data_IF_018616226238
#
_entry.id   IF_018616226238
#
_cell.length_a   1.000
_cell.length_b   1.000
_cell.length_c   1.000
_cell.angle_alpha   90.00
_cell.angle_beta   90.00
_cell.angle_gamma   90.00
#
_symmetry.space_group_name_H-M   'P 1'
#
loop_
_entity.id
_entity.type
_entity.pdbx_description
1 polymer ?
#
# COMPACT_ATOMS: atom_id res chain seq x y z
N UNK A 1 -15.47 -10.25 -23.66
CA UNK A 1 -14.97 -9.45 -23.13
C UNK A 1 -16.12 -9.50 -21.82
N UNK A 2 -15.62 -9.55 -20.55
CA UNK A 2 -16.28 -9.36 -19.50
C UNK A 2 -16.71 -7.80 -19.37
N UNK A 3 -17.88 -7.55 -19.52
CA UNK A 3 -18.49 -6.11 -19.55
C UNK A 3 -18.38 -5.73 -18.65
N UNK A 4 -17.51 -5.02 -18.03
CA UNK A 4 -17.73 -4.54 -16.31
C UNK A 4 -18.54 -3.08 -16.22
N UNK A 5 -18.95 -3.18 -15.40
CA UNK A 5 -20.40 -2.72 -14.88
C UNK A 5 -19.94 -0.85 -15.28
N UNK A 6 -21.21 -0.48 -15.63
CA UNK A 6 -20.43 1.23 -16.12
C UNK A 6 -20.38 1.76 -14.68
N UNK A 7 -21.65 1.58 -13.66
CA UNK A 7 -21.79 2.26 -12.44
C UNK A 7 -20.70 1.96 -11.78
N UNK A 8 -19.72 0.69 -11.82
CA UNK A 8 -18.87 0.47 -11.18
C UNK A 8 -17.53 1.18 -11.12
N UNK A 9 -17.80 1.77 -12.77
CA UNK A 9 -16.04 2.20 -13.28
C UNK A 9 -16.41 3.60 -12.93
N UNK A 10 -17.82 4.49 -12.87
CA UNK A 10 -18.18 5.54 -12.52
C UNK A 10 -17.84 5.66 -11.07
N UNK A 11 -18.32 4.89 -9.80
CA UNK A 11 -17.81 4.88 -9.15
C UNK A 11 -16.03 4.80 -8.52
N UNK A 12 -15.63 4.10 -9.35
CA UNK A 12 -13.82 3.89 -8.99
C UNK A 12 -13.79 5.98 -9.48
N UNK A 13 -13.91 6.36 -10.50
CA UNK A 13 -13.77 7.51 -11.18
C UNK A 13 -13.69 8.56 -10.00
N UNK A 14 -14.91 8.47 -9.45
CA UNK A 14 -15.49 9.62 -8.25
C UNK A 14 -14.53 9.00 -7.29
N UNK A 15 -14.35 8.07 -6.83
CA UNK A 15 -13.22 7.46 -5.59
C UNK A 15 -11.96 8.29 -5.87
N UNK A 16 -11.28 8.52 -7.19
CA UNK A 16 -9.89 8.81 -7.49
C UNK A 16 -10.31 10.87 -7.43
N UNK A 17 -11.04 11.16 -7.87
CA UNK A 17 -11.63 12.46 -7.67
C UNK A 17 -11.13 13.22 -6.01
N UNK A 18 -12.61 12.42 -5.18
CA UNK A 18 -12.42 12.39 -4.15
C UNK A 18 -11.01 12.26 -3.39
N UNK A 19 -9.76 11.59 -3.72
CA UNK A 19 -8.91 11.09 -3.76
C UNK A 19 -7.75 12.59 -3.48
N UNK A 20 -8.11 12.68 -4.49
CA UNK A 20 -7.49 14.06 -5.40
C UNK A 20 -7.50 15.06 -4.60
N UNK A 21 -8.84 15.62 -4.00
CA UNK A 21 -9.58 16.48 -3.20
C UNK A 21 -9.06 16.60 -1.62
N UNK A 22 -8.24 15.25 -1.28
CA UNK A 22 -7.93 14.59 -0.12
C UNK A 22 -8.94 13.94 0.86
N UNK A 23 -10.39 13.82 0.56
CA UNK A 23 -10.98 13.56 1.07
C UNK A 23 -10.86 12.02 1.15
N UNK A 24 -10.37 11.62 1.93
CA UNK A 24 -10.02 9.73 2.44
C UNK A 24 -10.88 8.64 2.50
N UNK A 25 -12.01 9.47 3.15
CA UNK A 25 -13.12 8.60 3.87
C UNK A 25 -13.94 8.90 2.66
N UNK A 26 -14.22 9.40 2.05
CA UNK A 26 -15.15 9.24 0.81
C UNK A 26 -14.61 8.34 -0.37
N UNK A 27 -13.21 8.97 -0.47
CA UNK A 27 -12.67 8.39 -1.52
C UNK A 27 -12.66 6.31 -1.13
N UNK A 28 -12.34 6.07 -0.04
CA UNK A 28 -12.54 4.47 0.36
C UNK A 28 -13.87 4.20 0.39
N UNK A 29 -14.97 5.16 0.73
CA UNK A 29 -16.44 4.78 0.56
C UNK A 29 -16.62 4.74 -1.34
N UNK A 30 -16.12 5.30 -2.21
CA UNK A 30 -17.09 5.31 -3.39
C UNK A 30 -16.11 4.15 -4.31
N UNK A 31 -14.63 3.76 -3.28
CA UNK A 31 -14.03 2.81 -4.08
C UNK A 31 -14.59 1.17 -3.30
N UNK A 32 -14.99 1.42 -2.13
CA UNK A 32 -15.84 0.05 -1.83
C UNK A 32 -17.33 -0.26 -2.83
N UNK A 33 -18.05 1.08 -2.90
CA UNK A 33 -18.95 0.64 -3.78
C UNK A 33 -18.63 0.02 -5.17
N UNK A 34 -17.55 0.69 -6.04
CA UNK A 34 -17.06 0.33 -6.83
C UNK A 34 -17.21 -1.07 -6.64
N UNK A 35 -16.45 -2.07 -5.60
CA UNK A 35 -16.03 -2.94 -5.64
C UNK A 35 -17.40 -4.35 -5.31
N UNK A 36 -18.24 -3.77 -4.51
CA UNK A 36 -19.52 -4.19 -4.20
C UNK A 36 -20.73 -3.80 -5.61
N UNK A 37 -19.99 -3.29 -6.74
CA UNK A 37 -21.17 -3.20 -7.68
C UNK A 37 -20.38 -4.63 -8.66
N UNK A 38 -19.37 -4.28 -8.78
CA UNK A 38 -18.33 -5.33 -9.60
C UNK A 38 -16.90 -5.74 -9.18
N UNK A 39 -16.76 -7.01 -8.61
CA UNK A 39 -15.50 -7.40 -8.13
C UNK A 39 -14.23 -7.37 -9.03
N UNK A 40 -14.89 -7.74 -10.40
CA UNK A 40 -13.65 -7.32 -11.32
C UNK A 40 -13.10 -6.24 -11.89
N UNK A 41 -13.63 -5.27 -11.08
CA UNK A 41 -13.13 -3.97 -11.53
C UNK A 41 -11.33 -4.00 -11.19
N UNK A 42 -10.53 -3.99 -12.20
CA UNK A 42 -9.10 -4.15 -12.25
C UNK A 42 -8.83 -3.02 -11.07
N UNK A 43 -7.55 -3.78 -10.08
CA UNK A 43 -7.12 -2.57 -9.14
C UNK A 43 -7.86 -2.24 -8.17
N UNK A 44 -9.20 -2.64 -8.19
CA UNK A 44 -10.00 -2.08 -7.17
C UNK A 44 -9.41 -2.12 -5.89
N UNK A 45 -8.97 -3.45 -5.26
CA UNK A 45 -8.54 -3.79 -3.76
C UNK A 45 -7.36 -3.54 -3.80
N UNK A 46 -6.65 -3.16 -4.80
CA UNK A 46 -5.38 -1.82 -4.33
C UNK A 46 -5.27 -0.89 -4.21
N UNK A 47 -6.30 -0.13 -4.87
CA UNK A 47 -6.97 1.18 -4.92
C UNK A 47 -7.80 1.37 -3.23
N UNK A 48 -8.14 0.47 -2.68
CA UNK A 48 -9.34 0.70 -1.28
C UNK A 48 -7.80 0.38 -0.57
N UNK A 49 -6.79 -0.64 -0.57
CA UNK A 49 -6.10 -0.93 0.23
C UNK A 49 -4.94 0.74 0.16
N UNK A 50 -4.54 1.46 -0.64
CA UNK A 50 -3.63 2.14 -0.93
C UNK A 50 -4.46 3.78 -0.27
N UNK A 51 -6.00 3.69 -0.38
CA UNK A 51 -6.71 5.02 0.45
C UNK A 51 -6.88 4.66 2.36
N UNK A 52 -6.91 3.36 2.58
CA UNK A 52 -6.47 2.86 3.86
C UNK A 52 -5.49 3.21 4.62
N UNK A 53 -4.24 3.48 3.62
CA UNK A 53 -2.61 3.69 4.22
C UNK A 53 -2.24 5.02 4.31
N UNK A 54 -2.55 5.57 2.89
CA UNK A 54 -3.28 7.05 3.23
C UNK A 54 -3.78 8.05 4.89
N UNK A 55 -4.85 6.68 4.95
CA UNK A 55 -5.60 7.51 5.82
C UNK A 55 -5.03 7.33 7.38
N UNK A 56 -4.34 5.87 7.10
CA UNK A 56 -3.26 5.78 8.57
C UNK A 56 -2.68 6.74 8.60
N UNK A 57 -1.44 7.55 7.42
CA UNK A 57 -0.53 8.02 7.35
C UNK A 57 -1.01 9.52 7.69
N UNK A 58 -2.29 9.58 7.32
CA UNK A 58 -2.67 11.32 8.06
C UNK A 58 -3.54 11.47 9.37
N UNK A 59 -3.47 10.24 10.11
CA UNK A 59 -4.02 10.16 11.27
C UNK A 59 -2.02 10.16 12.22
N UNK A 60 -2.38 11.60 13.11
CA UNK A 60 -1.21 11.63 14.29
C UNK A 60 -1.65 11.10 15.54
N UNK A 61 -0.89 10.41 15.95
CA UNK A 61 -0.78 9.50 17.47
C UNK A 61 -0.74 11.33 18.44
N UNK A 62 -0.19 10.86 19.60
CA UNK A 62 -0.67 11.69 21.11
C UNK A 62 0.38 12.90 21.25
N UNK A 63 1.35 12.42 20.36
CA UNK A 63 3.09 13.46 20.63
C UNK A 63 2.86 13.89 19.06
N UNK A 64 1.52 13.93 18.02
CA UNK A 64 1.73 14.71 17.12
C UNK A 64 2.54 13.82 15.94
N UNK A 65 3.53 13.32 16.42
CA UNK A 65 3.67 12.49 15.22
C UNK A 65 2.95 11.03 14.14
N UNK A 66 3.25 10.75 13.04
CA UNK A 66 2.72 9.47 12.67
C UNK A 66 3.03 8.61 13.10
N UNK A 67 1.89 7.95 13.41
CA UNK A 67 1.70 6.44 13.70
C UNK A 67 2.14 5.58 12.70
N UNK A 68 3.48 4.86 12.70
CA UNK A 68 4.49 4.50 11.74
C UNK A 68 3.68 2.87 11.50
N UNK A 69 3.60 2.32 13.17
CA UNK A 69 2.55 0.95 13.05
C UNK A 69 1.39 0.47 12.42
N UNK A 70 0.21 2.19 12.30
CA UNK A 70 -0.65 1.98 11.72
C UNK A 70 -0.51 1.96 10.34
N UNK A 71 0.45 2.29 9.89
CA UNK A 71 0.72 2.51 8.37
C UNK A 71 0.98 1.22 7.97
N UNK A 72 1.89 0.31 8.78
CA UNK A 72 2.21 -0.91 8.37
C UNK A 72 1.10 -2.02 8.53
N UNK A 73 0.04 -1.11 9.51
CA UNK A 73 -1.03 -2.54 10.09
C UNK A 73 -0.31 -3.66 11.31
N UNK A 74 0.58 -3.20 11.99
CA UNK A 74 1.54 -3.95 12.94
C UNK A 74 0.72 -3.90 14.15
N UNK A 75 0.34 -4.69 14.62
CA UNK A 75 0.03 -4.53 16.23
C UNK A 75 0.69 -4.21 17.22
N UNK A 76 0.11 -3.42 18.32
CA UNK A 76 1.04 -2.38 19.13
C UNK A 76 1.61 -3.59 20.25
N UNK A 77 2.97 -3.02 20.37
CA UNK A 77 4.44 -3.88 21.14
C UNK A 77 4.77 -4.56 20.44
N UNK A 78 5.00 -4.64 18.61
CA UNK A 78 5.71 -5.53 17.69
C UNK A 78 6.51 -4.51 16.77
N UNK A 79 6.62 -3.21 17.62
CA UNK A 79 6.91 -2.12 16.72
C UNK A 79 8.85 -2.35 16.68
N UNK A 80 9.89 -3.02 17.66
CA UNK A 80 10.25 -3.62 17.73
C UNK A 80 11.26 -5.21 17.22
N UNK A 81 10.33 -5.71 16.66
CA UNK A 81 10.44 -6.79 16.00
C UNK A 81 10.44 -6.81 14.01
N UNK A 82 11.69 -6.68 13.96
CA UNK A 82 12.21 -6.03 12.28
C UNK A 82 11.80 -7.22 11.96
N UNK A 83 11.47 -8.78 11.89
CA UNK A 83 11.37 -9.47 10.92
C UNK A 83 9.64 -9.79 10.89
N UNK A 84 8.82 -9.22 11.91
CA UNK A 84 7.65 -8.62 11.47
C UNK A 84 7.05 -7.86 10.90
N UNK A 85 8.29 -6.92 11.19
CA UNK A 85 8.00 -5.68 9.49
C UNK A 85 8.32 -5.92 8.40
N UNK A 86 9.85 -6.37 8.20
CA UNK A 86 9.49 -6.82 7.12
C UNK A 86 8.83 -7.94 6.68
N UNK A 87 8.16 -9.24 6.62
CA UNK A 87 7.13 -9.49 6.36
C UNK A 87 5.79 -8.61 6.27
N UNK A 88 5.43 -7.89 6.89
CA UNK A 88 4.42 -6.88 7.12
C UNK A 88 3.94 -6.11 5.29
N UNK A 89 5.66 -5.47 5.63
CA UNK A 89 5.72 -4.71 4.16
C UNK A 89 6.12 -5.69 3.01
N UNK A 90 6.46 -6.84 3.34
CA UNK A 90 6.30 -7.92 1.76
C UNK A 90 5.25 -7.99 1.32
N UNK A 91 4.31 -8.56 2.41
CA UNK A 91 2.71 -8.94 2.21
C UNK A 91 2.32 -7.33 1.47
N UNK A 92 2.41 -6.17 1.94
CA UNK A 92 1.83 -4.95 1.74
C UNK A 92 2.11 -4.58 0.45
N UNK A 93 3.17 -5.00 -0.04
CA UNK A 93 4.14 -4.77 -1.48
C UNK A 93 3.51 -5.58 -2.43
N UNK A 94 3.29 -6.54 -1.93
CA UNK A 94 2.85 -8.08 -2.97
C UNK A 94 1.31 -8.48 -2.99
N UNK A 95 0.40 -7.08 -2.22
CA UNK A 95 -0.84 -6.91 -2.40
C UNK A 95 -1.15 -5.54 -3.48
N UNK A 96 -0.06 -4.95 -3.28
CA UNK A 96 -0.02 -3.46 -4.25
C UNK A 96 0.44 -4.10 -5.12
N UNK A 97 0.04 -5.02 -6.26
CA UNK A 97 0.18 -5.17 -7.60
C UNK A 97 0.65 -4.36 -8.34
N UNK A 98 1.54 -3.61 -8.94
CA UNK A 98 1.55 -2.56 -9.74
C UNK A 98 0.80 -3.11 -11.19
N UNK A 99 -0.28 -3.38 -11.27
CA UNK A 99 -1.44 -3.53 -12.17
C UNK A 99 -1.21 -2.25 -13.27
N UNK A 100 -1.98 -2.85 -14.34
CA UNK A 100 -1.84 -1.80 -15.85
C UNK A 100 -2.14 -0.38 -15.19
N UNK A 101 -3.68 -0.84 -14.46
CA UNK A 101 -4.67 0.53 -14.34
C UNK A 101 -4.43 0.55 -12.48
N UNK A 102 -3.11 0.70 -12.29
CA UNK A 102 -2.86 0.96 -10.58
C UNK A 102 -2.83 2.87 -10.83
N UNK A 103 -4.48 3.12 -9.59
CA UNK A 103 -4.56 4.23 -8.59
C UNK A 103 -3.26 5.15 -8.60
N UNK A 104 -3.31 6.23 -8.98
CA UNK A 104 -2.01 7.40 -8.52
C UNK A 104 -1.48 7.38 -6.99
N UNK A 105 -3.05 7.06 -6.20
CA UNK A 105 -2.71 6.59 -5.05
C UNK A 105 -2.18 5.45 -4.86
N UNK A 106 -1.86 4.51 -5.24
CA UNK A 106 -1.01 3.17 -4.56
C UNK A 106 0.94 3.42 -5.02
N UNK A 107 1.39 4.18 -5.68
CA UNK A 107 2.63 4.82 -5.77
C UNK A 107 2.79 5.66 -4.47
N UNK A 108 2.09 6.33 -4.03
CA UNK A 108 2.15 7.22 -2.42
C UNK A 108 1.88 6.49 -1.46
N UNK A 109 1.49 5.18 -1.62
CA UNK A 109 0.89 4.11 -0.34
C UNK A 109 2.47 3.18 -0.64
N UNK A 110 3.22 3.11 -1.58
CA UNK A 110 4.33 2.38 -1.58
C UNK A 110 5.58 3.06 -0.91
N UNK A 111 5.35 4.86 -1.54
CA UNK A 111 6.41 5.34 -0.13
C UNK A 111 6.35 5.51 0.86
N UNK A 112 4.67 5.71 1.11
CA UNK A 112 4.24 5.54 2.41
C UNK A 112 4.86 3.99 3.64
N UNK A 113 4.72 2.84 3.06
CA UNK A 113 5.23 1.51 3.30
C UNK A 113 6.90 1.77 3.61
N UNK A 114 7.08 2.09 3.02
CA UNK A 114 8.91 2.18 2.76
C UNK A 114 9.13 3.14 3.85
N UNK A 115 8.55 4.35 3.63
CA UNK A 115 8.99 5.73 5.15
C UNK A 115 8.49 4.74 6.79
N UNK A 116 7.48 3.89 6.47
CA UNK A 116 6.79 3.43 7.73
C UNK A 116 8.11 1.89 8.73
N UNK A 117 8.45 1.49 7.60
CA UNK A 117 9.77 0.61 7.66
C UNK A 117 10.54 1.04 7.93
N UNK A 118 11.34 1.91 7.74
CA UNK A 118 12.18 2.62 7.94
C UNK A 118 12.45 3.28 9.09
N UNK A 119 11.29 3.98 9.58
CA UNK A 119 11.18 4.49 10.86
C UNK A 119 11.12 3.44 12.05
N UNK A 120 10.56 2.33 11.73
CA UNK A 120 10.49 1.35 12.78
C UNK A 120 11.87 0.25 12.76
N UNK A 121 12.26 -0.09 11.64
CA UNK A 121 13.65 -0.94 12.07
C UNK A 121 14.61 -0.35 12.28
N UNK A 122 15.13 1.13 12.00
CA UNK A 122 15.68 1.65 12.85
C UNK A 122 15.98 2.79 13.76
N UNK A 123 15.39 2.91 15.12
CA UNK A 123 15.37 3.89 15.96
C UNK A 123 16.19 5.38 15.85
N UNK A 124 17.17 5.35 15.15
CA UNK A 124 18.19 6.61 15.00
C UNK A 124 17.99 6.65 13.64
N UNK A 125 17.24 6.61 12.87
CA UNK A 125 17.31 6.62 11.38
C UNK A 125 15.94 7.68 10.81
N UNK A 126 16.00 9.04 11.74
CA UNK A 126 15.36 10.21 11.46
C UNK A 126 15.29 11.01 10.24
N UNK A 127 16.03 9.91 9.19
CA UNK A 127 16.58 10.92 7.78
C UNK A 127 16.84 9.78 6.77
N UNK A 128 15.75 9.06 6.47
CA UNK A 128 15.70 8.49 4.78
C UNK A 128 15.28 10.07 3.87
N UNK A 129 15.41 10.81 4.08
CA UNK A 129 14.83 12.20 3.03
C UNK A 129 14.95 11.58 1.51
N UNK A 130 13.56 10.81 0.62
CA UNK A 130 13.44 10.40 -0.45
C UNK A 130 13.39 11.93 -1.11
N UNK A 131 14.39 12.52 -1.40
CA UNK A 131 14.16 13.95 -1.74
C UNK A 131 15.31 14.44 -2.50
N UNK A 132 16.69 14.16 -2.97
CA UNK A 132 17.55 14.94 -3.10
C UNK A 132 18.40 13.46 -4.05
N UNK A 133 18.25 14.12 -5.53
CA UNK A 133 19.61 13.19 -6.71
C UNK A 133 20.78 13.23 -6.07
N UNK A 134 21.47 13.02 -5.90
CA UNK A 134 23.04 12.43 -5.17
C UNK A 134 23.46 11.43 -6.83
N UNK A 135 23.90 12.60 -8.19
CA UNK A 135 24.22 11.75 -9.13
C UNK A 135 25.45 10.73 -8.27
N UNK A 136 24.91 9.24 -8.88
CA UNK A 136 25.81 8.33 -8.15
C UNK A 136 27.04 8.34 -10.08
N UNK A 137 28.28 8.20 -9.60
CA UNK A 137 29.62 8.16 -10.85
C UNK A 137 29.29 6.86 -10.36
N UNK A 138 29.45 6.05 -11.70
CA UNK A 138 28.92 4.41 -12.10
C UNK A 138 30.08 3.60 -11.32
N UNK A 139 29.28 2.22 -11.07
CA UNK A 139 29.44 1.16 -11.05
C UNK A 139 29.05 0.21 -11.75
N UNK A 140 30.49 -0.41 -12.17
CA UNK A 140 30.04 -1.25 -13.41
C UNK A 140 29.80 -2.72 -13.07
N UNK A 141 28.85 -3.30 -13.74
CA UNK A 141 27.68 -4.55 -13.35
C UNK A 141 28.73 -5.63 -13.58
N UNK A 142 29.09 -6.69 -12.84
CA UNK A 142 29.48 -8.21 -13.38
C UNK A 142 28.34 -8.95 -13.05
N UNK A 143 27.46 -9.99 -13.91
CA UNK A 143 26.75 -11.10 -13.98
C UNK A 143 26.94 -12.05 -13.30
N UNK A 144 26.05 -12.87 -12.58
CA UNK A 144 25.83 -14.22 -12.41
C UNK A 144 24.15 -14.17 -11.56
N UNK A 145 23.37 -14.70 -12.82
CA UNK A 145 22.99 -16.12 -12.74
C UNK A 145 22.08 -16.47 -11.12
N UNK A 146 21.77 -17.77 -10.79
CA UNK A 146 20.60 -17.94 -11.15
C UNK A 146 19.08 -18.66 -10.51
N UNK A 147 18.27 -18.94 -11.14
CA UNK A 147 16.91 -20.13 -10.82
C UNK A 147 16.37 -19.19 -9.26
N UNK A 148 14.61 -19.67 -9.82
CA UNK A 148 13.94 -20.37 -10.38
C UNK A 148 13.06 -21.30 -9.41
N UNK A 149 11.27 -20.81 -9.66
CA UNK A 149 10.27 -21.79 -9.38
C UNK A 149 9.85 -22.03 -7.64
N UNK A 150 8.52 -22.28 -7.44
CA UNK A 150 7.22 -22.20 -7.94
C UNK A 150 6.01 -21.85 -6.90
N UNK A 151 4.61 -21.91 -7.53
CA UNK A 151 3.53 -21.62 -7.30
C UNK A 151 2.95 -22.45 -5.77
N UNK A 152 2.33 -22.25 -5.42
CA UNK A 152 1.08 -22.97 -4.73
C UNK A 152 0.43 -22.11 -3.55
N UNK A 153 -1.06 -22.31 -3.52
CA UNK A 153 -2.29 -22.29 -2.67
C UNK A 153 -2.79 -20.98 -2.27
N UNK A 154 -3.67 -20.68 -3.07
CA UNK A 154 -5.15 -19.62 -3.03
C UNK A 154 -5.33 -19.87 -1.04
N UNK A 155 -5.55 -19.04 -0.51
CA UNK A 155 -6.49 -18.86 0.36
C UNK A 155 -7.37 -17.55 0.38
N UNK A 156 -8.12 -17.28 0.35
CA UNK A 156 -9.47 -16.40 0.06
C UNK A 156 -9.45 -15.22 1.34
N UNK A 157 -9.29 -14.19 0.71
CA UNK A 157 -8.89 -12.66 1.19
C UNK A 157 -10.02 -12.31 1.94
N UNK A 158 -11.40 -13.27 2.40
CA UNK A 158 -12.39 -12.40 3.49
C UNK A 158 -12.54 -12.45 4.95
N UNK A 159 -11.35 -13.88 4.65
CA UNK A 159 -11.27 -13.83 6.66
C UNK A 159 -9.89 -12.91 7.03
N UNK A 160 -9.60 -11.89 6.01
CA UNK A 160 -8.37 -11.06 7.22
C UNK A 160 -8.84 -9.98 7.58
N UNK A 161 -10.32 -9.50 7.15
CA UNK A 161 -10.60 -8.31 7.46
C UNK A 161 -11.63 -8.13 9.06
N UNK A 162 -12.15 -9.42 9.77
CA UNK A 162 -12.92 -9.37 10.71
C UNK A 162 -11.99 -9.78 12.39
N UNK A 163 -10.76 -9.97 12.14
CA UNK A 163 -9.92 -9.68 13.26
C UNK A 163 -9.24 -8.41 13.66
N UNK A 164 -10.06 -7.37 14.12
CA UNK A 164 -9.06 -6.64 15.02
C UNK A 164 -9.82 -4.88 14.96
#
# INVERSE_FOLDING_TARGET
MDLVDPLAMFARRIAEEKFKLRNLKGAITCATMAKTLDPNVDGIDETILAYKIHQAAMKRGENGARNWCKVLGIKEGFEEDIESIKMQRNKLVGILNLTKNASIATWGAFRLIYEASTNLSDPNNQNVDFGRKKRLRGFKVTKSACLGVETGASTRFHDLVKVA
#
